data_IF_558690153254
#
_entry.id   IF_558690153254
#
_cell.length_a   1.000
_cell.length_b   1.000
_cell.length_c   1.000
_cell.angle_alpha   90.00
_cell.angle_beta   90.00
_cell.angle_gamma   90.00
#
_symmetry.space_group_name_H-M   'P 1'
#
loop_
_entity.id
_entity.type
_entity.pdbx_description
1 polymer ?
#
# COMPACT_ATOMS: atom_id res chain seq x y z
N UNK A 1 -5.96 -46.13 -76.54
CA UNK A 1 -6.66 -45.59 -75.57
C UNK A 1 -5.77 -45.36 -73.88
N UNK A 2 -5.57 -44.22 -74.24
CA UNK A 2 -4.10 -43.54 -73.04
C UNK A 2 -4.93 -42.72 -71.87
N UNK A 3 -4.95 -43.59 -70.67
CA UNK A 3 -5.12 -42.91 -69.26
C UNK A 3 -4.31 -42.04 -68.99
N UNK A 4 -4.51 -41.09 -68.63
CA UNK A 4 -3.48 -39.86 -68.22
C UNK A 4 -4.46 -40.23 -66.22
N UNK A 5 -3.26 -40.35 -65.95
CA UNK A 5 -3.76 -40.43 -63.93
C UNK A 5 -3.12 -38.76 -63.79
N UNK A 6 -4.02 -38.04 -63.64
CA UNK A 6 -3.58 -36.64 -63.11
C UNK A 6 -3.20 -36.82 -61.58
N UNK A 7 -1.98 -36.27 -60.69
CA UNK A 7 -1.69 -36.53 -59.45
C UNK A 7 -2.71 -35.40 -58.81
N UNK A 8 -3.55 -35.84 -57.78
CA UNK A 8 -3.82 -34.91 -56.67
C UNK A 8 -3.28 -34.84 -55.58
N UNK A 9 -2.45 -33.28 -55.28
CA UNK A 9 -1.91 -32.83 -54.87
C UNK A 9 -2.89 -32.18 -53.43
N UNK A 10 -2.66 -33.19 -52.32
CA UNK A 10 -3.21 -32.39 -51.40
C UNK A 10 -2.54 -31.43 -50.41
N UNK A 11 -2.75 -30.40 -50.35
CA UNK A 11 -2.91 -29.18 -49.79
C UNK A 11 -2.70 -29.15 -48.56
N UNK A 12 -1.78 -30.13 -47.13
CA UNK A 12 -2.15 -29.48 -45.46
C UNK A 12 -2.06 -28.45 -45.64
N UNK A 13 -2.82 -28.15 -45.25
CA UNK A 13 -2.94 -26.60 -44.51
C UNK A 13 -2.54 -27.06 -42.76
N UNK A 14 -1.34 -26.13 -42.83
CA UNK A 14 -0.65 -26.57 -41.63
C UNK A 14 -1.16 -24.91 -40.65
N UNK A 15 -2.48 -25.27 -39.71
CA UNK A 15 -2.67 -24.23 -39.06
C UNK A 15 -1.82 -24.20 -37.77
N UNK A 16 -1.24 -23.00 -38.28
CA UNK A 16 0.10 -22.48 -37.26
C UNK A 16 -0.73 -22.13 -35.89
N UNK A 17 -1.21 -22.74 -35.07
CA UNK A 17 -1.60 -22.44 -33.95
C UNK A 17 -0.85 -21.42 -33.18
N UNK A 18 -1.72 -20.25 -32.89
CA UNK A 18 -0.92 -18.39 -32.41
C UNK A 18 -0.41 -19.14 -31.02
N UNK A 19 1.68 -18.72 -31.71
CA UNK A 19 2.45 -19.11 -30.98
C UNK A 19 1.95 -17.95 -29.56
N UNK A 20 1.36 -18.78 -28.44
CA UNK A 20 1.08 -17.98 -26.89
C UNK A 20 1.85 -16.65 -26.67
N UNK A 21 0.61 -15.69 -26.87
CA UNK A 21 1.77 -14.57 -26.55
C UNK A 21 2.56 -14.43 -25.11
N UNK A 22 3.64 -14.45 -24.82
CA UNK A 22 4.31 -14.75 -23.37
C UNK A 22 3.74 -13.92 -22.08
N UNK A 23 3.67 -14.41 -20.83
CA UNK A 23 2.60 -13.45 -20.11
C UNK A 23 3.33 -12.11 -19.64
N UNK A 24 2.48 -11.34 -19.18
CA UNK A 24 3.19 -10.07 -18.79
C UNK A 24 3.43 -10.21 -17.56
N UNK A 25 4.78 -10.20 -16.57
CA UNK A 25 5.31 -10.28 -16.15
C UNK A 25 5.23 -8.91 -14.72
N UNK A 26 4.45 -9.73 -13.47
CA UNK A 26 5.16 -8.47 -12.54
C UNK A 26 5.79 -9.15 -11.83
N UNK A 27 6.37 -8.13 -11.52
CA UNK A 27 7.68 -8.11 -10.10
C UNK A 27 7.34 -7.61 -8.94
N UNK A 28 7.37 -8.66 -7.52
CA UNK A 28 7.05 -7.89 -6.62
C UNK A 28 8.51 -8.33 -5.52
N UNK A 29 8.76 -6.89 -5.35
CA UNK A 29 9.81 -7.07 -4.65
C UNK A 29 9.26 -6.63 -2.91
N UNK A 30 9.26 -7.07 -1.83
CA UNK A 30 8.42 -6.94 -0.66
C UNK A 30 9.36 -7.67 0.64
N UNK A 31 9.43 -7.17 1.61
CA UNK A 31 9.57 -8.07 2.65
C UNK A 31 8.99 -8.59 3.76
N UNK A 32 8.91 -9.55 3.09
CA UNK A 32 7.94 -11.00 3.55
C UNK A 32 8.60 -11.35 4.90
N UNK A 33 9.86 -10.98 5.24
CA UNK A 33 10.63 -10.94 6.65
C UNK A 33 10.90 -9.62 7.08
N UNK A 34 11.08 -9.59 8.34
CA UNK A 34 11.71 -8.49 8.55
C UNK A 34 10.33 -7.61 9.04
N UNK A 35 10.83 -6.02 9.21
CA UNK A 35 9.33 -5.06 10.45
C UNK A 35 8.48 -5.02 9.21
N UNK A 36 8.43 -5.33 8.05
CA UNK A 36 6.89 -5.50 6.79
C UNK A 36 6.84 -6.20 7.01
N UNK A 37 7.06 -7.50 7.21
CA UNK A 37 6.69 -8.81 7.04
C UNK A 37 4.71 -8.83 7.21
N UNK A 38 4.05 -8.44 8.07
CA UNK A 38 2.42 -8.47 7.81
C UNK A 38 1.81 -7.76 6.83
N UNK A 39 2.25 -6.47 6.67
CA UNK A 39 2.03 -5.38 5.56
C UNK A 39 2.16 -6.27 4.43
N UNK A 40 3.40 -6.20 3.80
CA UNK A 40 3.87 -6.29 2.70
C UNK A 40 3.52 -8.17 2.18
N UNK A 41 3.48 -9.09 2.89
CA UNK A 41 2.62 -10.07 2.72
C UNK A 41 0.98 -10.10 2.44
N UNK A 42 0.06 -9.12 2.55
CA UNK A 42 -1.21 -9.08 2.62
C UNK A 42 -0.94 -8.35 1.03
N UNK A 43 0.22 -7.46 1.51
CA UNK A 43 -0.08 -6.83 0.08
C UNK A 43 0.39 -7.56 -1.21
N UNK A 44 1.35 -7.96 -1.74
CA UNK A 44 1.05 -9.32 -2.38
C UNK A 44 0.22 -10.26 -2.61
N UNK A 45 -0.57 -10.61 -1.53
CA UNK A 45 -1.70 -11.30 -1.45
C UNK A 45 -3.03 -10.64 -2.68
N UNK A 46 -3.37 -9.32 -2.22
CA UNK A 46 -3.61 -8.82 -2.75
C UNK A 46 -3.46 -8.58 -4.41
N UNK A 47 -2.01 -8.83 -4.89
CA UNK A 47 -1.59 -8.45 -6.08
C UNK A 47 -1.74 -9.68 -6.56
N UNK A 48 -1.17 -11.13 -6.11
CA UNK A 48 -1.89 -11.96 -6.68
C UNK A 48 -3.44 -12.72 -6.83
N UNK A 49 -4.45 -11.94 -6.07
CA UNK A 49 -5.43 -12.37 -6.00
C UNK A 49 -6.22 -11.26 -7.38
N UNK A 50 -5.64 -10.46 -7.89
CA UNK A 50 -5.71 -9.19 -8.74
C UNK A 50 -5.17 -10.08 -10.17
N UNK A 51 -4.23 -11.06 -10.22
CA UNK A 51 -3.73 -11.14 -11.27
C UNK A 51 -4.29 -11.89 -11.65
N UNK A 52 -4.84 -13.27 -10.75
CA UNK A 52 -5.79 -14.06 -10.75
C UNK A 52 -6.93 -14.01 -11.35
N UNK A 53 -7.72 -12.97 -10.41
CA UNK A 53 -8.82 -12.33 -11.22
C UNK A 53 -9.54 -12.31 -12.72
N UNK A 54 -8.01 -11.37 -12.71
CA UNK A 54 -8.08 -10.67 -14.34
C UNK A 54 -7.38 -12.07 -15.28
N UNK A 55 -6.62 -13.41 -15.00
CA UNK A 55 -6.31 -14.22 -16.07
C UNK A 55 -7.57 -15.05 -15.99
N UNK A 56 -8.56 -15.26 -15.40
CA UNK A 56 -10.02 -15.99 -15.21
C UNK A 56 -10.68 -15.93 -16.10
N UNK A 57 -10.92 -14.12 -17.12
CA UNK A 57 -11.49 -13.48 -17.99
C UNK A 57 -10.53 -13.26 -18.96
N UNK A 58 -9.31 -13.94 -19.39
CA UNK A 58 -8.73 -14.06 -20.52
C UNK A 58 -6.88 -13.19 -20.29
N UNK A 59 -6.73 -12.41 -19.22
CA UNK A 59 -5.87 -11.74 -18.83
C UNK A 59 -6.07 -9.94 -19.23
N UNK A 60 -5.20 -9.58 -19.50
CA UNK A 60 -5.14 -8.21 -19.70
C UNK A 60 -4.67 -8.22 -21.70
N UNK A 61 -5.80 -7.29 -22.35
CA UNK A 61 -5.60 -7.37 -23.68
C UNK A 61 -5.05 -8.96 -24.51
N UNK A 62 -5.58 -9.76 -23.82
CA UNK A 62 -5.54 -11.17 -23.90
C UNK A 62 -4.01 -11.77 -23.59
N UNK A 63 -3.79 -11.15 -22.59
CA UNK A 63 -1.95 -12.04 -21.96
C UNK A 63 -2.20 -12.08 -20.66
N UNK A 64 -1.49 -13.23 -20.27
CA UNK A 64 -1.76 -13.54 -18.96
C UNK A 64 -0.91 -13.00 -18.41
N UNK A 65 -1.10 -12.52 -16.87
CA UNK A 65 -0.34 -11.60 -15.64
C UNK A 65 0.74 -13.36 -15.12
N UNK A 66 1.65 -12.93 -14.88
CA UNK A 66 2.57 -13.79 -14.01
C UNK A 66 3.07 -13.40 -12.90
N UNK A 67 3.05 -13.19 -11.60
CA UNK A 67 3.73 -12.71 -10.72
C UNK A 67 4.92 -13.64 -9.76
N UNK A 68 5.73 -12.63 -10.03
CA UNK A 68 7.33 -12.82 -9.49
C UNK A 68 7.63 -12.20 -8.14
N UNK A 69 7.74 -12.89 -7.25
CA UNK A 69 7.89 -12.13 -5.76
C UNK A 69 9.46 -12.31 -5.11
N UNK A 70 9.87 -12.01 -5.07
CA UNK A 70 10.80 -11.95 -3.57
C UNK A 70 11.14 -10.95 -2.55
N UNK A 71 11.45 -11.98 -1.52
CA UNK A 71 11.74 -11.10 -0.49
C UNK A 71 13.11 -10.44 0.05
N UNK A 72 12.70 -9.42 -0.03
CA UNK A 72 14.07 -8.07 0.05
C UNK A 72 13.92 -8.00 1.74
N UNK A 73 13.80 -8.54 2.88
CA UNK A 73 13.74 -8.74 4.13
C UNK A 73 13.45 -7.52 4.88
N UNK A 74 12.90 -6.41 4.39
CA UNK A 74 12.68 -5.28 4.88
C UNK A 74 14.24 -4.16 4.54
N UNK A 75 14.99 -4.90 4.16
CA UNK A 75 16.27 -3.98 4.01
C UNK A 75 16.41 -3.55 2.75
N UNK A 76 16.88 -2.25 2.94
CA UNK A 76 16.98 -1.44 1.56
C UNK A 76 18.01 -2.40 0.57
N UNK A 77 19.46 -2.37 1.43
CA UNK A 77 20.23 -2.94 0.32
C UNK A 77 20.27 -4.62 -0.45
N UNK A 78 19.12 -5.53 -0.02
CA UNK A 78 18.85 -6.59 -0.66
C UNK A 78 17.20 -5.97 -1.41
N UNK A 79 16.85 -4.94 -1.22
CA UNK A 79 15.88 -4.75 -2.13
C UNK A 79 16.36 -4.12 -3.73
N UNK A 80 17.74 -3.70 -3.55
CA UNK A 80 18.27 -3.24 -4.83
C UNK A 80 18.84 -4.56 -5.47
N UNK A 81 19.57 -5.88 -4.62
CA UNK A 81 19.77 -7.04 -5.29
C UNK A 81 18.52 -7.46 -5.73
N UNK A 82 17.25 -7.92 -5.32
CA UNK A 82 16.03 -8.33 -5.60
C UNK A 82 15.63 -7.82 -6.93
N UNK A 83 15.34 -6.37 -7.04
CA UNK A 83 15.47 -5.60 -8.22
C UNK A 83 15.70 -5.53 -8.92
N UNK A 84 17.56 -5.88 -9.21
CA UNK A 84 18.38 -6.26 -10.24
C UNK A 84 18.22 -7.68 -10.98
N UNK A 85 18.22 -8.50 -10.00
CA UNK A 85 17.81 -9.81 -10.30
C UNK A 85 16.20 -9.98 -11.07
N UNK A 86 15.19 -9.51 -10.73
CA UNK A 86 14.19 -9.43 -11.44
C UNK A 86 14.00 -8.59 -12.48
N UNK A 87 14.83 -7.90 -12.61
CA UNK A 87 15.34 -6.87 -14.15
C UNK A 87 15.89 -8.13 -15.29
N UNK A 88 17.31 -8.24 -14.94
CA UNK A 88 18.31 -9.20 -15.67
C UNK A 88 17.88 -10.57 -15.93
N UNK A 89 17.01 -10.93 -14.77
CA UNK A 89 17.23 -13.20 -14.90
C UNK A 89 15.56 -12.92 -15.32
N UNK A 90 14.87 -12.76 -14.35
CA UNK A 90 13.27 -12.78 -14.41
C UNK A 90 12.49 -11.86 -15.81
N UNK A 91 12.86 -10.88 -16.03
CA UNK A 91 12.37 -9.92 -17.35
C UNK A 91 11.01 -9.58 -16.78
N UNK A 92 11.03 -9.09 -15.61
CA UNK A 92 9.64 -8.65 -15.03
C UNK A 92 9.19 -7.45 -16.26
N UNK A 93 8.20 -6.91 -16.44
CA UNK A 93 7.27 -6.12 -17.31
C UNK A 93 7.31 -4.49 -16.34
N UNK A 94 6.52 -5.11 -15.22
CA UNK A 94 6.17 -3.58 -14.33
C UNK A 94 6.39 -4.35 -12.70
N UNK A 95 6.69 -3.30 -12.02
CA UNK A 95 6.88 -3.49 -10.85
C UNK A 95 5.62 -3.63 -10.10
N UNK A 96 5.07 -4.62 -9.33
CA UNK A 96 4.28 -4.24 -7.66
C UNK A 96 4.40 -4.36 -6.71
N UNK A 97 5.52 -3.69 -6.09
CA UNK A 97 6.15 -3.66 -4.94
C UNK A 97 5.49 -3.02 -3.99
N UNK A 98 6.14 -3.90 -2.39
CA UNK A 98 5.41 -3.88 -1.93
C UNK A 98 6.13 -2.44 -0.77
N UNK A 99 5.73 -2.16 0.53
CA UNK A 99 5.83 -0.95 1.14
C UNK A 99 6.88 -0.50 1.98
N UNK A 100 8.42 -0.92 1.43
CA UNK A 100 9.89 -0.42 2.40
C UNK A 100 9.79 0.36 1.54
N UNK A 101 9.52 1.64 2.12
CA UNK A 101 9.80 2.76 1.53
C UNK A 101 11.15 2.98 1.10
N UNK A 102 12.25 2.50 1.91
CA UNK A 102 13.71 2.72 1.81
C UNK A 102 14.16 1.63 1.04
N UNK A 103 13.75 0.52 0.87
CA UNK A 103 13.95 -0.38 -0.25
C UNK A 103 13.50 0.35 -1.64
N UNK A 104 12.05 0.12 -1.89
CA UNK A 104 12.07 1.77 -3.19
C UNK A 104 13.02 2.47 -3.51
N UNK A 105 13.25 3.49 -2.55
CA UNK A 105 13.96 4.92 -2.83
C UNK A 105 15.52 4.23 -3.33
N UNK A 106 15.96 3.14 -2.45
CA UNK A 106 17.30 2.49 -3.15
C UNK A 106 17.65 2.05 -3.83
N UNK A 107 16.62 0.99 -4.57
CA UNK A 107 16.43 0.38 -5.74
C UNK A 107 15.70 1.08 -7.29
N UNK A 108 15.15 2.77 -6.98
CA UNK A 108 14.46 3.46 -8.14
C UNK A 108 15.17 3.70 -8.74
N UNK A 109 16.90 4.33 -8.40
CA UNK A 109 17.87 4.28 -9.89
C UNK A 109 17.99 3.07 -10.71
N UNK A 110 17.84 2.33 -10.50
CA UNK A 110 18.00 0.56 -10.99
C UNK A 110 16.94 0.60 -12.36
N UNK A 111 15.48 0.34 -11.59
CA UNK A 111 14.34 0.76 -12.33
C UNK A 111 14.56 1.59 -13.55
N UNK A 112 14.35 2.77 -13.02
CA UNK A 112 14.18 4.33 -13.61
C UNK A 112 15.38 3.67 -14.93
N UNK A 113 16.73 3.18 -14.63
CA UNK A 113 17.14 3.12 -15.79
C UNK A 113 17.05 1.68 -16.49
N UNK A 114 16.06 0.93 -16.08
CA UNK A 114 15.81 -0.54 -17.29
C UNK A 114 14.20 0.08 -17.84
N UNK A 115 14.13 1.20 -17.62
CA UNK A 115 12.56 1.68 -18.06
C UNK A 115 11.42 0.63 -17.54
N UNK A 116 11.27 0.93 -16.81
CA UNK A 116 10.23 -0.39 -15.79
C UNK A 116 9.32 0.87 -14.96
N UNK A 117 7.78 1.11 -15.46
CA UNK A 117 7.63 1.67 -14.26
C UNK A 117 7.03 0.45 -13.05
N UNK A 118 6.99 1.38 -12.49
CA UNK A 118 7.03 1.06 -10.81
C UNK A 118 5.38 1.68 -10.05
N UNK A 119 4.51 0.51 -9.43
CA UNK A 119 3.27 0.79 -8.89
C UNK A 119 3.89 0.60 -7.42
N UNK A 120 3.52 1.09 -6.27
CA UNK A 120 4.34 1.01 -5.14
C UNK A 120 2.99 1.04 -4.01
N UNK A 121 3.35 0.61 -3.07
CA UNK A 121 2.54 0.50 -1.74
C UNK A 121 2.99 1.55 -0.67
N UNK A 122 3.94 2.39 -1.42
CA UNK A 122 5.08 3.06 -0.30
C UNK A 122 4.81 4.49 -0.96
N UNK A 123 5.46 5.48 0.29
CA UNK A 123 5.56 7.24 -0.30
C UNK A 123 6.33 7.04 -1.68
N UNK A 124 6.52 7.96 -2.80
CA UNK A 124 7.16 8.08 -3.85
C UNK A 124 8.72 8.08 -3.50
N UNK A 125 9.32 7.96 -4.52
CA UNK A 125 10.94 8.41 -4.07
C UNK A 125 11.08 9.54 -4.82
N UNK A 126 12.00 10.22 -4.32
CA UNK A 126 11.96 12.04 -4.68
C UNK A 126 12.89 11.93 -5.78
N UNK A 127 12.37 13.13 -6.53
CA UNK A 127 12.80 13.41 -7.48
C UNK A 127 14.79 13.28 -8.24
N UNK A 128 14.94 12.54 -9.15
CA UNK A 128 14.26 12.44 -10.23
C UNK A 128 13.39 11.32 -10.78
N UNK A 129 13.95 10.34 -9.77
CA UNK A 129 13.46 8.93 -9.77
C UNK A 129 12.07 8.84 -9.74
N UNK A 130 11.29 9.62 -9.54
CA UNK A 130 9.83 9.86 -9.19
C UNK A 130 9.03 9.40 -10.53
N UNK A 131 9.79 9.75 -11.57
CA UNK A 131 9.03 10.08 -12.71
C UNK A 131 8.56 8.33 -13.13
N UNK A 132 9.20 7.54 -12.69
CA UNK A 132 8.94 6.00 -12.89
C UNK A 132 8.31 4.78 -12.49
N UNK A 133 7.66 6.19 -11.01
CA UNK A 133 6.72 5.61 -9.90
C UNK A 133 5.75 6.08 -9.65
N UNK A 134 4.66 5.00 -9.33
CA UNK A 134 3.17 5.42 -8.73
C UNK A 134 2.95 4.66 -7.69
N UNK A 135 1.88 5.79 -6.98
CA UNK A 135 1.55 4.87 -5.26
C UNK A 135 -0.10 5.17 -5.52
N UNK A 136 -0.38 3.45 -5.01
CA UNK A 136 -1.90 3.61 -4.36
C UNK A 136 -2.22 3.91 -3.14
N UNK A 137 -0.74 4.85 -2.44
CA UNK A 137 -0.61 4.66 -0.97
C UNK A 137 -1.51 6.14 -0.69
N UNK A 138 -2.10 6.72 0.13
CA UNK A 138 -3.03 8.04 0.21
C UNK A 138 -1.59 8.70 0.66
N UNK A 139 -2.01 10.70 0.07
CA UNK A 139 -0.80 11.17 0.68
C UNK A 139 -0.56 11.04 2.13
N UNK A 140 0.65 10.86 2.97
CA UNK A 140 0.91 10.26 4.00
C UNK A 140 0.02 11.99 5.17
N UNK A 141 0.55 13.04 4.81
CA UNK A 141 -0.58 13.94 5.64
C UNK A 141 -2.31 14.01 5.40
N UNK A 142 -2.72 13.03 4.68
CA UNK A 142 -4.51 12.50 4.65
C UNK A 142 -4.27 12.08 6.44
N UNK A 143 -3.40 10.91 6.37
CA UNK A 143 -3.47 10.41 7.33
C UNK A 143 -3.10 11.17 8.77
N UNK A 144 -2.39 12.52 8.67
CA UNK A 144 -2.18 13.06 9.93
C UNK A 144 -3.51 13.85 9.97
N UNK A 145 -4.38 14.30 8.97
CA UNK A 145 -5.29 15.27 9.37
C UNK A 145 -6.30 14.79 9.59
N UNK A 146 -6.34 13.50 9.61
CA UNK A 146 -7.67 12.61 10.25
C UNK A 146 -7.59 12.45 11.77
N UNK A 147 -6.37 11.83 12.28
CA UNK A 147 -6.11 11.97 13.43
C UNK A 147 -6.16 13.12 14.49
N UNK A 148 -5.69 14.57 13.52
CA UNK A 148 -5.77 15.97 14.10
C UNK A 148 -7.40 15.94 14.23
N UNK A 149 -7.98 16.10 12.98
CA UNK A 149 -9.42 16.46 12.91
C UNK A 149 -10.09 15.42 14.42
N UNK A 150 -10.04 14.13 14.30
CA UNK A 150 -10.23 13.50 15.32
C UNK A 150 -10.20 14.03 16.93
N UNK A 151 -8.95 14.92 17.19
CA UNK A 151 -8.32 14.93 18.39
C UNK A 151 -9.45 16.31 18.91
N UNK A 152 -9.23 17.20 17.62
CA UNK A 152 -9.93 18.48 18.25
C UNK A 152 -11.43 18.36 17.77
N UNK A 153 -11.83 17.55 17.24
CA UNK A 153 -13.24 17.82 17.42
C UNK A 153 -14.24 16.73 18.70
N UNK A 154 -13.35 15.54 18.53
CA UNK A 154 -13.55 14.55 19.95
C UNK A 154 -13.31 14.68 21.07
N UNK A 155 -12.09 15.61 21.14
CA UNK A 155 -11.34 15.66 23.02
C UNK A 155 -11.44 16.84 22.97
N UNK A 156 -10.94 17.13 24.20
CA UNK A 156 -10.29 18.22 24.92
C UNK A 156 -8.74 18.65 24.62
N UNK A 157 -7.77 17.51 23.99
CA UNK A 157 -6.52 17.80 23.84
C UNK A 157 -6.19 19.06 23.41
N UNK A 158 -4.88 19.29 23.64
CA UNK A 158 -4.10 20.41 22.98
C UNK A 158 -2.85 19.97 22.97
N UNK A 159 -2.59 19.16 23.70
CA UNK A 159 -0.86 19.15 23.31
C UNK A 159 -0.64 17.68 22.86
N UNK A 160 0.06 17.34 22.17
CA UNK A 160 0.50 16.02 21.42
C UNK A 160 1.91 15.71 21.27
N UNK A 161 2.15 14.41 21.53
CA UNK A 161 3.66 14.09 21.08
C UNK A 161 3.14 13.15 19.54
N UNK A 162 4.56 13.28 18.98
CA UNK A 162 4.72 12.81 17.62
C UNK A 162 6.05 11.29 18.24
N UNK A 163 5.65 10.35 17.96
CA UNK A 163 6.50 9.28 18.51
C UNK A 163 6.89 8.24 17.08
N UNK A 164 7.93 8.81 16.61
CA UNK A 164 7.80 7.76 15.17
C UNK A 164 9.78 7.10 14.62
N UNK A 165 9.27 5.96 13.72
CA UNK A 165 10.44 5.23 13.20
C UNK A 165 11.72 6.07 12.38
N UNK A 166 12.41 5.64 12.05
CA UNK A 166 13.31 6.61 11.21
C UNK A 166 13.07 6.92 9.55
N UNK A 167 12.04 5.75 9.09
CA UNK A 167 11.75 5.67 7.98
C UNK A 167 11.21 7.13 6.87
N UNK A 168 11.19 7.15 5.90
CA UNK A 168 10.95 7.66 4.85
C UNK A 168 9.67 8.61 5.23
N UNK A 169 8.74 7.23 5.13
CA UNK A 169 7.68 7.75 5.35
C UNK A 169 7.28 8.04 6.62
N UNK A 170 7.78 7.94 7.87
CA UNK A 170 7.47 8.45 9.18
C UNK A 170 8.00 9.84 9.22
N UNK A 171 9.35 10.02 8.64
CA UNK A 171 9.73 11.29 8.26
C UNK A 171 8.67 12.36 7.64
N UNK A 172 7.94 12.11 6.94
CA UNK A 172 6.72 12.86 6.13
C UNK A 172 5.98 13.25 7.00
N UNK A 173 5.04 11.97 7.85
CA UNK A 173 3.87 12.05 8.69
C UNK A 173 4.56 13.03 9.79
N UNK A 174 5.79 13.03 10.60
CA UNK A 174 6.20 14.12 11.54
C UNK A 174 5.95 15.43 10.95
N UNK A 175 6.70 15.47 9.67
CA UNK A 175 6.61 17.14 9.02
C UNK A 175 5.32 17.48 8.79
N UNK A 176 4.17 16.49 8.24
CA UNK A 176 2.63 17.03 7.88
C UNK A 176 2.25 17.50 9.83
N UNK A 177 2.50 16.66 10.39
CA UNK A 177 2.16 16.65 12.08
C UNK A 177 2.41 17.88 12.84
N UNK A 178 3.87 18.01 12.69
CA UNK A 178 4.14 19.53 12.68
C UNK A 178 3.49 20.70 12.09
N UNK A 179 3.76 20.78 10.99
CA UNK A 179 2.63 21.39 10.01
C UNK A 179 1.45 21.93 10.53
N UNK A 180 0.92 21.08 10.23
CA UNK A 180 -0.82 21.00 10.28
C UNK A 180 -1.29 21.26 11.98
N UNK A 181 -0.47 20.54 12.98
CA UNK A 181 -1.21 20.62 14.14
C UNK A 181 -1.42 22.24 14.15
N UNK A 182 -1.01 23.52 14.38
CA UNK A 182 -1.68 24.77 14.35
C UNK A 182 -2.78 24.95 14.06
N UNK A 183 -2.89 24.28 12.81
CA UNK A 183 -4.55 24.94 12.03
C UNK A 183 -5.67 24.12 12.86
N UNK A 184 -5.54 23.28 13.52
CA UNK A 184 -6.22 22.34 14.38
C UNK A 184 -6.58 22.86 16.22
N UNK A 185 -5.48 23.85 16.11
CA UNK A 185 -6.01 24.22 17.48
C UNK A 185 -4.82 23.43 18.77
N UNK A 186 -3.41 22.30 17.83
CA UNK A 186 -2.77 21.59 18.73
C UNK A 186 -1.59 22.09 18.63
N UNK A 187 -0.95 21.80 19.39
CA UNK A 187 0.33 22.35 19.73
C UNK A 187 1.47 20.70 20.15
N UNK A 188 2.25 20.34 18.77
CA UNK A 188 3.34 19.65 19.03
C UNK A 188 4.58 19.53 20.51
N UNK A 189 3.98 18.78 21.67
CA UNK A 189 5.02 19.27 22.68
C UNK A 189 6.31 18.60 23.04
N UNK A 190 6.47 17.57 21.79
CA UNK A 190 7.71 16.22 21.90
C UNK A 190 7.77 15.32 20.69
N UNK A 191 8.90 15.37 19.97
CA UNK A 191 9.17 14.55 18.91
C UNK A 191 10.10 13.53 19.65
N UNK A 192 9.95 12.26 19.63
CA UNK A 192 10.72 10.97 20.14
C UNK A 192 11.26 10.31 18.59
N UNK A 193 12.75 9.66 18.35
CA UNK A 193 12.28 9.12 17.48
C UNK A 193 12.32 7.04 17.95
N UNK A 194 12.14 6.31 17.35
CA UNK A 194 12.38 5.00 17.97
C UNK A 194 13.24 3.90 16.76
N UNK A 195 13.67 3.08 17.11
CA UNK A 195 14.04 1.92 16.35
C UNK A 195 13.09 0.92 15.98
N UNK A 196 12.57 0.37 15.10
CA UNK A 196 11.91 -0.92 14.81
C UNK A 196 12.10 -2.11 15.30
N UNK A 197 13.19 -2.15 16.38
CA UNK A 197 13.89 -3.18 17.22
C UNK A 197 13.61 -3.07 18.26
N UNK A 198 13.29 -1.57 18.96
CA UNK A 198 13.22 -0.98 19.99
C UNK A 198 12.13 -2.02 21.18
N UNK A 199 13.06 -2.93 21.98
CA UNK A 199 11.92 -3.37 22.72
C UNK A 199 10.95 -2.70 24.26
N UNK A 200 11.66 -1.60 24.55
CA UNK A 200 11.24 -0.38 25.39
C UNK A 200 11.25 1.24 24.62
N UNK A 201 10.10 1.59 24.76
CA UNK A 201 9.76 2.80 24.30
C UNK A 201 9.46 3.85 25.59
N UNK A 202 9.94 3.54 27.03
CA UNK A 202 9.04 4.19 27.97
C UNK A 202 9.75 5.70 28.23
N UNK A 203 11.28 5.73 27.89
CA UNK A 203 11.89 6.89 28.06
C UNK A 203 11.38 8.17 27.12
N UNK A 204 11.38 7.67 25.82
CA UNK A 204 10.41 8.40 24.79
C UNK A 204 8.73 9.27 25.81
N UNK A 205 7.77 8.27 25.34
CA UNK A 205 6.66 8.09 26.11
C UNK A 205 6.68 9.01 27.44
N UNK A 206 7.20 8.44 28.47
CA UNK A 206 7.53 9.58 29.32
C UNK A 206 8.22 11.03 29.21
N UNK A 207 9.15 11.61 28.63
CA UNK A 207 9.76 12.76 27.94
C UNK A 207 8.48 13.49 27.11
N UNK A 208 7.52 12.99 26.58
CA UNK A 208 6.51 13.36 26.10
C UNK A 208 5.26 13.96 26.79
N UNK A 209 5.27 13.07 27.75
CA UNK A 209 4.00 13.17 28.96
C UNK A 209 4.86 14.35 29.83
N UNK A 210 5.41 13.76 30.19
CA UNK A 210 6.44 15.56 31.05
C UNK A 210 6.35 16.54 30.32
N UNK A 211 6.19 16.84 28.95
CA UNK A 211 6.20 17.93 28.07
C UNK A 211 4.71 18.23 28.37
N UNK A 212 3.82 17.56 28.29
CA UNK A 212 2.21 18.03 28.79
C UNK A 212 1.36 17.64 27.56
N UNK A 213 1.75 16.18 26.76
CA UNK A 213 1.33 15.63 25.71
C UNK A 213 0.12 14.39 26.42
N UNK A 214 -1.07 14.84 26.07
CA UNK A 214 -1.77 13.75 26.43
C UNK A 214 -2.64 12.78 25.27
N UNK A 215 -2.08 13.10 24.08
CA UNK A 215 -2.40 12.02 22.92
C UNK A 215 -0.97 11.85 22.29
N UNK A 216 -0.72 10.88 21.71
CA UNK A 216 0.41 10.33 20.99
C UNK A 216 0.50 10.36 19.40
N UNK A 217 0.76 10.52 18.65
CA UNK A 217 0.55 10.39 17.30
C UNK A 217 1.30 9.31 17.13
N UNK A 218 1.74 7.64 16.92
CA UNK A 218 3.03 6.73 16.80
C UNK A 218 2.46 6.32 15.49
N UNK A 219 3.58 7.15 14.93
CA UNK A 219 3.89 6.83 13.30
C UNK A 219 5.08 5.56 12.84
N UNK A 220 4.73 4.72 11.66
CA UNK A 220 5.59 3.58 11.39
C UNK A 220 5.06 2.31 11.81
N UNK A 221 5.59 1.34 11.35
CA UNK A 221 4.53 -0.05 10.95
C UNK A 221 5.13 -0.93 12.10
N UNK A 222 5.38 -2.18 12.56
CA UNK A 222 5.02 -3.44 13.03
C UNK A 222 5.04 -3.49 14.76
N UNK A 223 5.88 -4.53 15.60
CA UNK A 223 5.56 -5.06 16.39
C UNK A 223 5.79 -3.22 17.78
N UNK A 224 6.67 -2.82 17.09
CA UNK A 224 6.70 -1.03 17.84
C UNK A 224 5.53 -0.75 18.76
N UNK A 225 3.93 -1.02 17.80
CA UNK A 225 3.06 -0.79 18.38
C UNK A 225 2.63 -1.39 19.29
N UNK A 226 2.67 -2.23 19.69
CA UNK A 226 2.42 -3.18 20.67
C UNK A 226 3.15 -2.68 21.90
N UNK A 227 4.47 -2.68 21.75
CA UNK A 227 5.70 -1.72 22.54
C UNK A 227 5.02 -0.71 23.40
N UNK A 228 5.03 0.02 22.50
CA UNK A 228 4.15 1.81 23.10
C UNK A 228 2.78 1.86 23.69
N UNK A 229 2.17 0.48 23.38
CA UNK A 229 0.95 0.24 24.25
C UNK A 229 1.52 0.49 25.68
N UNK A 230 1.83 -1.22 25.54
CA UNK A 230 2.48 -2.07 27.08
C UNK A 230 3.31 -0.95 27.74
N UNK A 231 3.75 -0.05 26.72
CA UNK A 231 4.53 1.30 28.04
C UNK A 231 3.54 2.09 29.01
N UNK A 232 2.88 2.51 27.84
CA UNK A 232 1.50 3.60 28.34
C UNK A 232 1.29 2.71 29.36
N UNK A 233 0.39 1.44 29.29
CA UNK A 233 -0.18 0.89 29.91
C UNK A 233 0.65 0.79 31.36
N UNK A 234 2.18 0.75 31.42
CA UNK A 234 2.83 0.30 32.50
C UNK A 234 2.99 1.49 33.40
N UNK A 235 3.22 2.74 32.33
CA UNK A 235 3.64 4.33 32.90
C UNK A 235 2.59 4.40 33.55
N UNK A 236 1.47 3.69 33.67
CA UNK A 236 -0.21 4.52 34.31
C UNK A 236 -0.74 5.81 33.49
N UNK A 237 -0.46 6.53 32.29
CA UNK A 237 -0.23 7.39 31.55
C UNK A 237 -1.85 7.12 31.69
N UNK A 238 -2.19 8.40 31.51
CA UNK A 238 -4.11 8.92 30.82
C UNK A 238 -3.63 9.47 29.36
N UNK A 239 -3.06 8.81 28.62
CA UNK A 239 -2.49 9.35 27.43
C UNK A 239 -3.58 8.62 26.11
N UNK A 240 -3.82 9.25 25.05
CA UNK A 240 -4.67 8.40 23.93
C UNK A 240 -3.30 8.30 23.21
N UNK A 241 -3.92 6.88 22.28
CA UNK A 241 -2.75 6.37 20.89
C UNK A 241 -3.48 6.78 19.83
N UNK A 242 -2.63 7.33 18.95
CA UNK A 242 -3.17 7.37 17.74
C UNK A 242 -2.16 7.08 17.02
N UNK A 243 -2.29 5.95 15.84
CA UNK A 243 -1.98 4.76 15.57
C UNK A 243 -2.01 5.26 13.54
N UNK A 244 -1.00 5.46 12.40
CA UNK A 244 -0.85 5.16 11.18
C UNK A 244 -1.58 3.85 10.60
N UNK A 245 -2.02 3.73 9.42
CA UNK A 245 -2.43 2.93 8.74
C UNK A 245 -1.50 1.06 8.87
N UNK A 246 -2.17 0.89 9.48
CA UNK A 246 -1.55 -0.60 10.07
C UNK A 246 -2.65 -1.90 9.81
N UNK A 247 -2.06 -3.35 9.73
CA UNK A 247 -3.07 -4.29 9.84
C UNK A 247 -3.47 -4.49 11.11
N UNK A 248 -4.87 -5.12 10.94
CA UNK A 248 -5.92 -5.18 12.62
C UNK A 248 -4.84 -5.98 13.17
N UNK A 249 -4.08 -7.48 12.67
CA UNK A 249 -3.32 -8.50 13.21
C UNK A 249 -2.67 -7.69 13.73
N UNK A 250 -1.99 -6.23 14.10
CA UNK A 250 -1.28 -5.34 14.77
C UNK A 250 -2.05 -4.95 15.66
N UNK A 251 -2.98 -4.05 15.39
CA UNK A 251 -4.09 -3.64 16.16
C UNK A 251 -5.04 -4.05 17.07
N UNK A 252 -5.34 -5.43 16.75
CA UNK A 252 -5.96 -6.33 17.63
C UNK A 252 -5.52 -6.40 19.59
N UNK A 253 -4.36 -6.29 19.36
CA UNK A 253 -3.53 -6.51 20.57
C UNK A 253 -3.03 -5.31 21.53
N UNK A 254 -3.12 -4.43 20.69
CA UNK A 254 -2.80 -2.84 21.05
C UNK A 254 -4.48 -2.47 21.99
N UNK A 255 -5.64 -2.82 21.08
CA UNK A 255 -6.84 -2.57 21.56
C UNK A 255 -7.08 -3.43 23.14
N UNK A 256 -6.94 -4.75 23.01
CA UNK A 256 -6.66 -5.09 24.31
C UNK A 256 -5.69 -5.03 25.40
N UNK A 257 -4.68 -4.41 24.78
CA UNK A 257 -4.36 -3.27 26.17
C UNK A 257 -4.48 -1.75 26.53
N UNK A 258 -4.70 -1.19 25.72
CA UNK A 258 -5.31 0.39 25.61
C UNK A 258 -7.13 0.21 25.90
N UNK A 259 -7.46 -0.19 25.29
CA UNK A 259 -9.08 -0.24 25.12
C UNK A 259 -9.34 0.97 24.46
N UNK A 260 -10.22 1.71 25.38
CA UNK A 260 -10.61 3.26 25.03
C UNK A 260 -9.60 4.33 24.39
N UNK A 261 -8.34 4.30 24.91
CA UNK A 261 -7.46 4.93 24.55
C UNK A 261 -7.15 4.39 23.45
N UNK A 262 -7.10 3.70 22.62
CA UNK A 262 -6.53 3.52 21.23
C UNK A 262 -7.39 3.83 20.19
N UNK A 263 -6.88 4.31 19.27
CA UNK A 263 -7.45 5.06 17.99
C UNK A 263 -6.19 4.45 16.76
N UNK A 264 -6.82 4.32 15.29
CA UNK A 264 -5.95 4.16 14.32
C UNK A 264 -7.24 4.90 13.01
N UNK A 265 -5.80 5.23 12.10
CA UNK A 265 -6.44 5.44 11.25
C UNK A 265 -6.85 4.40 9.78
N UNK A 266 -8.01 4.08 9.53
CA UNK A 266 -8.61 3.25 9.05
C UNK A 266 -8.78 3.21 7.57
N UNK A 267 -8.80 2.51 6.26
CA UNK A 267 -8.93 2.87 5.34
C UNK A 267 -10.45 2.06 4.83
N UNK A 268 -10.94 2.39 3.90
CA UNK A 268 -12.34 2.02 2.98
C UNK A 268 -12.67 0.86 3.56
N UNK A 269 -11.30 -0.15 2.74
CA UNK A 269 -11.93 -1.63 2.87
C UNK A 269 -11.56 -2.32 4.51
N UNK A 270 -11.56 -1.99 6.00
CA UNK A 270 -11.12 -2.08 7.04
C UNK A 270 -12.56 -1.61 7.47
N UNK A 271 -13.41 -0.96 7.14
CA UNK A 271 -14.80 -0.31 7.49
C UNK A 271 -15.73 -0.24 6.64
N UNK A 272 -15.75 -1.49 5.89
CA UNK A 272 -16.24 -1.93 4.41
C UNK A 272 -18.18 -1.66 4.91
N UNK A 273 -17.95 -2.29 5.88
CA UNK A 273 -20.27 -2.54 6.43
C UNK A 273 -20.11 -1.35 6.64
N UNK A 274 -19.61 -0.21 7.26
CA UNK A 274 -19.68 1.44 7.63
C UNK A 274 -20.31 1.84 7.04
N UNK A 275 -19.74 1.51 5.52
CA UNK A 275 -19.54 2.86 4.15
C UNK A 275 -20.91 2.99 3.35
N UNK A 276 -21.50 4.13 2.91
CA UNK A 276 -22.48 4.41 1.99
C UNK A 276 -22.36 3.59 1.10
N UNK A 277 -23.49 3.58 0.43
CA UNK A 277 -23.71 2.78 -1.35
C UNK A 277 -23.35 3.50 -1.77
N UNK A 278 -22.18 3.50 -3.33
CA UNK A 278 -21.68 4.33 -3.95
C UNK A 278 -20.77 3.08 -4.92
N UNK A 279 -20.14 3.88 -5.67
CA UNK A 279 -18.97 3.58 -6.19
C UNK A 279 -17.54 2.58 -5.47
N UNK A 280 -17.32 3.60 -4.78
CA UNK A 280 -16.12 3.22 -3.84
C UNK A 280 -16.59 1.56 -3.36
N UNK A 281 -17.71 1.68 -2.30
CA UNK A 281 -18.93 0.49 -1.77
C UNK A 281 -18.11 -0.76 -3.07
N UNK A 282 -19.09 -0.24 -3.70
CA UNK A 282 -19.19 -1.43 -4.89
C UNK A 282 -17.62 -2.29 -5.45
N UNK A 283 -16.52 -1.16 -5.57
CA UNK A 283 -15.10 -1.46 -6.31
C UNK A 283 -14.66 -2.18 -5.25
N UNK A 284 -14.72 -1.85 -3.97
CA UNK A 284 -14.37 -2.77 -2.84
C UNK A 284 -15.11 -4.51 -2.31
N UNK A 285 -16.16 -4.16 -2.56
CA UNK A 285 -17.10 -5.61 -2.88
C UNK A 285 -16.80 -6.46 -4.20
N UNK A 286 -16.20 -5.77 -5.15
CA UNK A 286 -15.47 -6.35 -6.75
C UNK A 286 -14.16 -6.99 -5.91
N UNK A 287 -13.41 -6.71 -5.01
CA UNK A 287 -12.23 -6.57 -4.82
C UNK A 287 -12.54 -7.92 -3.79
N UNK A 288 -13.44 -7.81 -2.57
CA UNK A 288 -13.76 -8.60 -1.50
C UNK A 288 -13.98 -9.90 -1.52
N UNK A 289 -14.78 -10.14 -2.83
CA UNK A 289 -15.69 -11.42 -3.30
C UNK A 289 -14.27 -12.13 -3.32
N UNK A 290 -13.26 -12.53 -4.51
CA UNK A 290 -12.21 -13.03 -4.61
C UNK A 290 -11.17 -13.59 -3.54
N UNK A 291 -11.38 -12.41 -2.31
CA UNK A 291 -10.18 -12.32 -1.55
C UNK A 291 -11.01 -12.87 -0.27
N UNK A 292 -11.82 -12.89 0.21
CA UNK A 292 -13.05 -13.98 1.20
C UNK A 292 -12.97 -14.81 0.49
N UNK A 293 -12.96 -15.68 -0.53
CA UNK A 293 -13.08 -16.62 -1.05
C UNK A 293 -11.67 -17.70 -0.20
N UNK A 294 -10.62 -17.21 -0.80
CA UNK A 294 -9.22 -17.65 -0.90
C UNK A 294 -8.35 -17.35 0.55
N UNK A 295 -8.55 -16.19 1.74
CA UNK A 295 -7.98 -15.73 2.58
C UNK A 295 -9.18 -15.72 4.26
N UNK A 296 -10.89 -15.53 3.73
CA UNK A 296 -11.77 -15.50 4.52
C UNK A 296 -11.60 -14.21 5.39
N UNK A 297 -11.73 -14.32 6.52
CA UNK A 297 -11.68 -12.99 7.10
C UNK A 297 -10.36 -11.85 7.49
N UNK A 298 -9.50 -12.25 6.69
CA UNK A 298 -8.37 -11.45 7.27
C UNK A 298 -8.68 -9.81 6.72
N UNK A 299 -7.53 -9.64 7.55
CA UNK A 299 -7.62 -7.97 7.44
C UNK A 299 -7.11 -7.15 5.72
N UNK A 300 -8.06 -6.83 4.99
CA UNK A 300 -8.01 -6.39 3.56
C UNK A 300 -7.32 -4.99 3.23
N UNK A 301 -7.08 -4.32 3.88
CA UNK A 301 -6.47 -3.37 4.06
C UNK A 301 -4.94 -3.21 2.98
N UNK A 302 -4.09 -4.01 3.12
CA UNK A 302 -2.87 -3.73 2.30
C UNK A 302 -3.10 -4.49 1.11
N UNK A 303 -3.60 -5.67 0.92
CA UNK A 303 -4.27 -6.52 -0.18
C UNK A 303 -5.02 -5.75 -1.02
N UNK A 304 -6.29 -4.76 -0.37
CA UNK A 304 -7.13 -4.17 -1.48
C UNK A 304 -6.02 -2.59 -2.17
N UNK A 305 -5.17 -2.53 -1.79
CA UNK A 305 -4.18 -1.34 -2.42
C UNK A 305 -3.00 -2.10 -3.52
N UNK A 306 -3.23 -3.46 -3.28
CA UNK A 306 -2.27 -4.34 -3.78
C UNK A 306 -2.95 -4.73 -4.86
N UNK A 307 -4.63 -5.06 -5.45
CA UNK A 307 -5.07 -4.81 -6.21
C UNK A 307 -5.14 -3.79 -6.82
N UNK A 308 -5.87 -2.25 -6.30
CA UNK A 308 -5.40 -1.56 -6.77
C UNK A 308 -4.34 -1.34 -7.80
N UNK A 309 -3.17 -1.68 -7.36
CA UNK A 309 -1.93 -1.80 -8.45
C UNK A 309 -2.41 -2.24 -9.65
N UNK A 310 -2.46 -3.61 -9.20
CA UNK A 310 -3.11 -4.01 -10.77
C UNK A 310 -3.73 -3.85 -11.53
N UNK A 311 -5.04 -3.16 -10.90
CA UNK A 311 -5.51 -2.68 -11.71
C UNK A 311 -5.83 -1.45 -12.81
N UNK A 312 -4.70 -0.68 -11.80
CA UNK A 312 -4.32 0.60 -12.12
C UNK A 312 -2.99 -0.22 -13.73
N UNK A 313 -2.50 -0.54 -13.40
CA UNK A 313 -1.19 -1.13 -14.40
C UNK A 313 -2.36 -2.07 -15.65
N UNK A 314 -3.27 -2.61 -15.67
CA UNK A 314 -4.33 -3.06 -16.81
C UNK A 314 -5.16 -1.89 -17.39
N UNK A 315 -4.86 -0.97 -16.65
CA UNK A 315 -6.44 -0.03 -17.36
C UNK A 315 -5.28 1.06 -18.46
N UNK A 316 -3.96 0.79 -17.84
CA UNK A 316 -2.91 2.07 -18.86
C UNK A 316 -2.58 0.78 -19.75
N UNK A 317 -2.35 -0.72 -19.67
CA UNK A 317 -2.37 -1.29 -20.78
C UNK A 317 -3.21 -1.32 -21.63
N UNK A 318 -4.62 -1.55 -21.56
CA UNK A 318 -5.93 -1.59 -22.07
C UNK A 318 -5.73 -0.01 -23.11
N UNK A 319 -5.52 0.86 -22.53
CA UNK A 319 -5.58 2.42 -22.64
C UNK A 319 -4.82 2.94 -24.28
N UNK A 320 -3.52 2.66 -23.97
CA UNK A 320 -2.57 2.49 -24.61
C UNK A 320 -2.02 1.43 -25.45
N UNK A 321 -2.96 0.16 -25.48
CA UNK A 321 -2.82 -1.10 -26.17
C UNK A 321 -1.30 -1.14 -26.47
N UNK A 322 -0.81 -1.19 -25.11
CA UNK A 322 0.76 -1.47 -25.44
C UNK A 322 1.19 -2.10 -23.98
N UNK A 323 1.99 -3.10 -24.05
CA UNK A 323 2.40 -3.73 -22.99
C UNK A 323 4.29 -2.88 -22.71
N UNK A 324 5.17 -2.29 -23.62
CA UNK A 324 5.77 -1.64 -23.70
C UNK A 324 6.13 -0.72 -22.49
N UNK A 325 7.18 -0.54 -20.83
CA UNK A 325 7.14 0.13 -20.26
C UNK A 325 7.07 1.35 -20.00
N UNK A 326 7.66 1.75 -20.94
CA UNK A 326 7.60 3.74 -21.28
C UNK A 326 5.96 3.93 -21.78
N UNK A 327 5.33 3.04 -22.22
CA UNK A 327 3.91 3.40 -22.46
C UNK A 327 3.14 3.24 -21.45
N UNK A 328 3.13 2.29 -21.14
CA UNK A 328 2.67 2.33 -19.93
C UNK A 328 2.82 2.93 -18.93
N UNK A 329 3.82 3.43 -18.58
CA UNK A 329 4.05 4.30 -17.79
C UNK A 329 3.34 5.97 -18.24
N UNK A 330 3.80 6.53 -19.38
CA UNK A 330 3.07 7.50 -20.38
C UNK A 330 1.48 7.49 -20.02
N UNK A 331 0.50 6.38 -20.00
CA UNK A 331 -0.56 5.94 -19.65
C UNK A 331 -1.01 6.02 -18.15
N UNK A 332 -0.55 5.42 -17.18
CA UNK A 332 -0.59 5.43 -16.17
C UNK A 332 -0.75 7.51 -15.31
N UNK A 333 -0.22 7.90 -15.82
CA UNK A 333 0.03 9.52 -15.88
C UNK A 333 -1.30 10.55 -16.41
N UNK A 334 -1.84 9.44 -17.50
CA UNK A 334 -3.20 10.19 -17.89
C UNK A 334 -4.69 9.59 -16.96
N UNK A 335 -4.83 8.58 -16.13
CA UNK A 335 -5.29 8.09 -15.91
C UNK A 335 -6.16 9.02 -14.59
N UNK A 336 -7.42 9.63 -15.17
CA UNK A 336 -8.81 10.25 -13.93
C UNK A 336 -9.96 9.51 -14.06
N UNK A 337 -10.21 9.92 -12.51
CA UNK A 337 -11.55 9.19 -12.23
C UNK A 337 -11.58 7.50 -11.67
N UNK A 338 -10.15 6.94 -12.33
CA UNK A 338 -10.10 5.83 -11.75
C UNK A 338 -10.33 5.51 -10.34
N UNK A 339 -12.12 4.90 -10.12
CA UNK A 339 -12.33 4.13 -8.50
C UNK A 339 -11.55 2.80 -8.45
N UNK A 340 -10.72 3.16 -7.64
CA UNK A 340 -10.03 1.74 -6.98
C UNK A 340 -10.88 1.48 -5.47
N UNK A 341 -10.62 0.98 -4.87
CA UNK A 341 -10.73 0.30 -3.50
C UNK A 341 -10.42 1.53 -2.50
N UNK A 342 -9.04 1.95 -2.55
CA UNK A 342 -8.88 3.42 -1.45
C UNK A 342 -9.38 4.30 -1.64
N UNK A 343 -10.01 4.86 -3.37
CA UNK A 343 -10.64 6.07 -3.07
C UNK A 343 -10.60 6.41 -4.82
N UNK A 344 -10.51 7.41 -5.41
CA UNK A 344 -10.73 7.89 -6.56
C UNK A 344 -8.89 7.99 -6.49
N UNK A 345 -8.62 7.80 -8.31
CA UNK A 345 -7.18 7.97 -8.45
C UNK A 345 -7.16 8.99 -9.95
N UNK A 346 -6.57 10.05 -9.45
CA UNK A 346 -6.30 10.85 -10.78
C UNK A 346 -4.74 11.16 -10.72
N UNK A 347 -4.55 11.03 -11.26
CA UNK A 347 -3.05 11.05 -11.87
C UNK A 347 -2.34 11.82 -13.34
N UNK A 348 -1.03 12.43 -13.46
CA UNK A 348 -0.74 13.63 -14.18
C UNK A 348 0.39 13.36 -14.18
N UNK A 349 1.45 14.14 -15.14
CA UNK A 349 2.77 14.01 -15.13
C UNK A 349 3.58 14.92 -13.75
N UNK A 350 2.65 15.16 -12.79
CA UNK A 350 3.29 15.96 -11.56
C UNK A 350 2.65 15.01 -10.20
N UNK A 351 1.65 14.34 -10.50
CA UNK A 351 0.91 14.00 -9.50
C UNK A 351 0.80 12.12 -9.82
N UNK A 352 1.83 11.10 -9.12
CA UNK A 352 1.76 10.37 -9.05
C UNK A 352 1.14 9.31 -7.84
N UNK A 353 0.72 10.28 -6.92
CA UNK A 353 0.21 9.15 -6.04
C UNK A 353 -1.48 9.47 -5.99
N UNK A 354 -2.21 10.28 -7.22
CA UNK A 354 -3.35 10.45 -7.81
C UNK A 354 -4.49 10.25 -6.45
N UNK A 355 -4.52 10.15 -5.13
CA UNK A 355 -5.19 10.26 -4.25
C UNK A 355 -5.47 11.65 -4.12
N UNK A 356 -6.28 12.20 -4.52
CA UNK A 356 -6.44 13.80 -3.78
C UNK A 356 -7.86 14.16 -2.73
N UNK A 357 -8.50 13.13 -2.37
CA UNK A 357 -9.95 13.33 -1.52
C UNK A 357 -9.68 12.15 -0.59
N UNK A 358 -9.29 12.96 0.67
CA UNK A 358 -8.85 11.87 1.93
C UNK A 358 -10.10 10.81 1.98
N UNK A 359 -9.74 9.78 1.91
CA UNK A 359 -10.79 8.66 2.02
C UNK A 359 -10.91 7.67 3.56
N UNK A 360 -9.77 8.06 4.52
CA UNK A 360 -9.47 7.36 5.49
C UNK A 360 -10.61 7.82 6.36
N UNK A 361 -10.77 7.17 7.16
CA UNK A 361 -11.52 7.56 8.81
C UNK A 361 -10.42 7.12 9.84
N UNK A 362 -11.39 7.63 10.91
CA UNK A 362 -10.28 7.15 12.55
C UNK A 362 -11.38 6.10 13.09
N UNK A 363 -10.84 4.72 13.61
CA UNK A 363 -11.16 4.09 14.01
C UNK A 363 -11.08 3.54 15.90
N UNK A 364 -11.69 2.94 15.93
CA UNK A 364 -11.12 1.93 17.22
C UNK A 364 -11.59 0.39 17.18
N UNK A 365 -11.23 -0.16 18.21
CA UNK A 365 -11.52 -1.52 18.05
C UNK A 365 -12.58 -2.09 19.70
N UNK A 366 -13.60 -2.30 19.45
CA UNK A 366 -14.47 -2.31 20.50
C UNK A 366 -15.09 -3.95 20.52
N UNK A 367 -14.98 -4.79 21.60
CA UNK A 367 -15.10 -6.18 21.33
C UNK A 367 -14.71 -6.71 20.53
N UNK A 368 -13.50 -6.43 19.70
CA UNK A 368 -12.58 -7.48 18.61
C UNK A 368 -13.31 -6.93 17.47
N UNK A 369 -14.40 -6.31 16.75
CA UNK A 369 -15.05 -4.92 15.48
C UNK A 369 -14.39 -4.38 15.59
N UNK A 370 -14.09 -3.43 14.28
CA UNK A 370 -14.16 -1.97 13.99
C UNK A 370 -15.03 -1.12 13.97
N UNK A 371 -14.55 -0.32 14.89
CA UNK A 371 -15.86 0.94 14.82
C UNK A 371 -15.33 2.31 14.56
N UNK A 372 -15.61 2.81 13.23
CA UNK A 372 -15.69 4.07 13.08
C UNK A 372 -16.12 4.99 13.92
N UNK A 373 -15.33 5.99 14.65
CA UNK A 373 -16.12 7.54 15.79
C UNK A 373 -15.52 8.86 15.34
N UNK A 374 -15.45 8.70 13.77
CA UNK A 374 -15.27 10.22 13.59
C UNK A 374 -16.63 10.21 13.03
#
# INVERSE_FOLDING_TARGET
MRFIIMPVIAATVFLALPAGAQDYKIGISAGLTGYAATVDRAWRDGVEVAAASLNETGGVAGRKLAVVTEDNRSEPQEAVTVYRKMISSDNVNVFISGCVSAGNFAAAPVVVRAQIPMVLCSILPPQPDQKWAFSTLPPAGMEVERRLEYLKEKTQIKKIGVLHDPTPYAGLQKAAAEKLAPSYGLEVVGIEQYKQDDADLSVQISKMNAAGARAILKIGLGGTTLTASKNIKQLGLDTLMLTSLEDLAVFRPVAEVLGDKFFFVASPSQVYDALPDGALKAEIARFLKPWKAKYGDRDPNWAARGWDGVMLTAKAIEQGKSFEGAKVRDQLETITGFQGTTGVYNMSPTVHQGITVNPLVVATIVNGQVKVVQ
#
